data_IF_025663529392
#
_entry.id   IF_025663529392
#
_cell.length_a   1.000
_cell.length_b   1.000
_cell.length_c   1.000
_cell.angle_alpha   90.00
_cell.angle_beta   90.00
_cell.angle_gamma   90.00
#
_symmetry.space_group_name_H-M   'P 1'
#
loop_
_entity.id
_entity.type
_entity.pdbx_description
1 polymer ?
#
# COMPACT_ATOMS: atom_id res chain seq x y z
N UNK A 1 -14.68 1.35 4.29
CA UNK A 1 -13.72 0.95 5.06
C UNK A 1 -13.04 -0.29 4.90
N UNK A 2 -13.87 -1.20 6.00
CA UNK A 2 -13.64 -1.98 6.24
C UNK A 2 -13.49 -3.65 5.38
N UNK A 3 -13.32 -2.95 4.27
CA UNK A 3 -13.54 -4.16 3.00
C UNK A 3 -11.81 -3.97 2.58
N UNK A 4 -10.65 -3.14 2.74
CA UNK A 4 -9.34 -3.60 2.56
C UNK A 4 -8.77 -4.46 3.35
N UNK A 5 -9.53 -3.95 4.77
CA UNK A 5 -8.85 -4.78 6.02
C UNK A 5 -9.23 -6.14 6.42
N UNK A 6 -10.75 -6.27 5.69
CA UNK A 6 -10.92 -7.86 5.14
C UNK A 6 -10.52 -8.53 4.37
N UNK A 7 -9.89 -7.62 2.87
CA UNK A 7 -9.07 -8.04 1.94
C UNK A 7 -7.97 -8.90 2.45
N UNK A 8 -7.13 -7.59 3.48
CA UNK A 8 -5.29 -7.99 3.89
C UNK A 8 -6.11 -9.05 4.89
N UNK A 9 -6.91 -9.86 5.69
CA UNK A 9 -7.02 -10.18 6.44
C UNK A 9 -7.59 -11.80 5.92
N UNK A 10 -8.42 -11.46 4.76
CA UNK A 10 -8.51 -12.49 4.24
C UNK A 10 -7.30 -13.35 3.63
N UNK A 11 -6.24 -12.95 3.33
CA UNK A 11 -4.68 -13.21 3.04
C UNK A 11 -3.81 -13.72 3.70
N UNK A 12 -4.15 -13.87 5.15
CA UNK A 12 -3.45 -14.40 6.22
C UNK A 12 -3.06 -16.08 6.05
N UNK A 13 -1.96 -16.27 5.82
CA UNK A 13 -2.02 -18.00 6.02
C UNK A 13 -0.86 -17.85 4.81
N UNK A 14 -0.72 -17.36 3.89
CA UNK A 14 0.42 -16.97 2.72
C UNK A 14 1.11 -15.76 3.09
N UNK A 15 2.28 -16.05 2.99
CA UNK A 15 3.12 -14.84 2.38
C UNK A 15 2.94 -13.56 1.87
N UNK A 16 1.85 -12.47 2.94
CA UNK A 16 1.13 -11.36 2.24
C UNK A 16 1.97 -11.09 1.71
N UNK A 17 1.63 -10.50 0.05
CA UNK A 17 1.89 -8.67 0.15
C UNK A 17 0.95 -8.15 -0.72
N UNK A 18 0.88 -6.96 -0.54
CA UNK A 18 -0.23 -6.36 -1.64
C UNK A 18 0.51 -4.97 -2.39
N UNK A 19 0.54 -5.12 -3.52
CA UNK A 19 1.32 -4.16 -4.49
C UNK A 19 0.83 -2.74 -4.27
N UNK A 20 1.64 -2.18 -4.48
CA UNK A 20 0.86 -0.14 -4.16
C UNK A 20 0.05 -0.14 -4.72
N UNK A 21 -0.10 -0.87 -5.91
CA UNK A 21 -0.89 -0.65 -7.21
C UNK A 21 -2.29 -0.49 -6.47
N UNK A 22 -2.04 -2.05 -6.11
CA UNK A 22 -3.31 -2.70 -5.49
C UNK A 22 -4.17 -1.75 -4.25
N UNK A 23 -3.49 -1.29 -3.62
CA UNK A 23 -3.40 -0.19 -2.21
C UNK A 23 -4.04 1.04 -2.63
N UNK A 24 -3.44 1.53 -4.05
CA UNK A 24 -3.85 2.79 -4.57
C UNK A 24 -5.78 2.33 -5.71
N UNK A 25 -6.01 1.30 -6.04
CA UNK A 25 -7.08 0.90 -6.52
C UNK A 25 -8.06 0.43 -5.48
N UNK A 26 -7.80 -0.01 -4.34
CA UNK A 26 -8.57 -0.02 -3.64
C UNK A 26 -9.12 1.01 -2.37
N UNK A 27 -8.17 1.89 -1.97
CA UNK A 27 -8.55 3.07 -1.59
C UNK A 27 -8.99 4.05 -2.52
N UNK A 28 -8.91 4.14 -3.39
CA UNK A 28 -9.23 5.27 -4.14
C UNK A 28 -8.40 6.22 -4.43
N UNK A 29 -7.18 5.73 -3.86
CA UNK A 29 -5.72 7.72 -3.98
C UNK A 29 -5.22 6.89 -5.09
N UNK A 30 -4.44 7.64 -5.59
CA UNK A 30 -3.78 8.27 -6.61
C UNK A 30 -2.23 7.06 -6.62
N UNK A 31 -1.67 6.60 -7.32
CA UNK A 31 -0.89 5.46 -7.31
C UNK A 31 0.30 6.22 -6.59
N UNK A 32 1.05 7.60 -7.36
CA UNK A 32 2.01 7.83 -6.71
C UNK A 32 1.81 8.65 -5.39
N UNK A 33 0.41 9.10 -5.33
CA UNK A 33 0.22 9.25 -3.35
C UNK A 33 0.84 8.11 -2.50
N UNK A 34 0.49 7.11 -3.56
CA UNK A 34 0.39 5.85 -2.38
C UNK A 34 1.82 5.70 -2.01
N UNK A 35 2.84 5.59 -3.76
CA UNK A 35 4.19 5.36 -3.13
C UNK A 35 4.79 6.82 -2.50
N UNK A 36 4.31 8.05 -2.90
CA UNK A 36 4.95 8.92 -1.64
C UNK A 36 4.93 8.80 -0.13
N UNK A 37 3.56 8.25 0.39
CA UNK A 37 3.38 7.58 1.43
C UNK A 37 4.21 6.33 1.88
N UNK A 38 4.33 5.53 1.18
CA UNK A 38 5.06 3.91 1.58
C UNK A 38 6.64 4.64 1.40
N UNK A 39 6.60 5.42 0.85
CA UNK A 39 7.92 5.90 1.13
C UNK A 39 8.49 6.61 2.75
N UNK A 40 8.05 7.02 2.87
CA UNK A 40 7.71 7.97 4.31
C UNK A 40 7.71 7.19 5.09
N UNK A 41 6.05 5.93 5.14
CA UNK A 41 6.49 5.48 6.11
C UNK A 41 7.45 4.03 6.69
N UNK A 42 8.44 4.19 5.62
CA UNK A 42 8.96 2.96 5.27
C UNK A 42 10.36 3.88 5.94
N UNK A 43 10.33 5.04 5.55
CA UNK A 43 11.95 6.09 6.50
C UNK A 43 11.54 6.25 7.83
N UNK A 44 10.15 6.24 8.28
CA UNK A 44 9.96 6.53 9.52
C UNK A 44 10.32 5.09 10.71
N UNK A 45 9.74 4.12 10.01
CA UNK A 45 9.85 2.68 10.36
C UNK A 45 11.85 1.99 10.36
N UNK A 46 12.68 3.39 10.04
CA UNK A 46 14.19 2.97 9.67
C UNK A 46 14.23 1.94 8.52
N UNK A 47 13.19 1.65 7.68
CA UNK A 47 13.40 0.44 6.36
C UNK A 47 13.85 1.24 5.35
N UNK A 48 14.56 0.37 4.56
CA UNK A 48 15.01 0.76 3.15
C UNK A 48 13.63 0.59 2.04
N UNK A 49 12.90 1.60 1.67
CA UNK A 49 12.15 1.38 0.21
C UNK A 49 13.02 0.85 -0.62
N UNK A 50 13.41 0.96 -1.22
CA UNK A 50 14.44 -0.25 -2.27
C UNK A 50 14.07 -1.69 -1.56
N UNK A 51 14.35 -1.65 -0.56
CA UNK A 51 14.03 -3.46 -0.03
C UNK A 51 12.57 -3.97 -0.28
N UNK A 52 11.61 -2.79 -0.52
CA UNK A 52 10.02 -3.84 -1.16
C UNK A 52 9.64 -3.03 -2.30
N UNK A 53 10.82 -2.76 -2.93
CA UNK A 53 10.81 -2.65 -4.64
C UNK A 53 10.24 -3.72 -5.18
N UNK A 54 9.10 -3.48 -6.55
CA UNK A 54 8.47 -4.38 -7.20
C UNK A 54 8.25 -3.89 -8.67
N UNK A 55 8.83 -4.87 -9.51
CA UNK A 55 8.11 -4.66 -11.00
C UNK A 55 7.16 -4.94 -11.60
N UNK A 56 6.65 -3.57 -11.71
CA UNK A 56 5.16 -3.65 -12.41
C UNK A 56 5.02 -2.83 -13.44
N UNK A 57 4.42 -3.47 -14.75
CA UNK A 57 3.84 -2.38 -15.57
C UNK A 57 2.90 -2.10 -15.81
N UNK A 58 2.64 -0.70 -16.61
CA UNK A 58 1.50 0.37 -16.68
C UNK A 58 0.80 -0.31 -17.76
N UNK A 59 -0.15 -0.46 -18.24
CA UNK A 59 -1.21 -0.66 -18.73
C UNK A 59 -1.04 -1.17 -20.69
N UNK A 60 0.32 -0.32 -20.47
CA UNK A 60 1.21 -0.53 -21.95
C UNK A 60 2.15 -0.74 -21.94
N UNK A 61 2.63 -1.97 -21.01
CA UNK A 61 3.58 -2.90 -20.64
C UNK A 61 4.94 -1.86 -20.51
N UNK A 62 4.46 -0.99 -20.17
CA UNK A 62 6.10 0.20 -19.49
C UNK A 62 6.16 -0.26 -18.00
N UNK A 63 7.86 -0.29 -17.72
CA UNK A 63 8.21 -0.36 -16.14
C UNK A 63 7.15 1.02 -15.45
N UNK A 64 6.56 0.43 -14.14
CA UNK A 64 6.78 1.28 -13.27
C UNK A 64 6.93 1.65 -12.32
N UNK A 65 7.38 2.19 -11.47
CA UNK A 65 7.69 2.07 -10.22
C UNK A 65 6.53 1.75 -9.35
N UNK A 66 6.61 0.58 -8.55
CA UNK A 66 6.18 0.00 -7.47
C UNK A 66 6.63 -0.24 -6.30
N UNK A 67 5.66 -0.69 -5.02
CA UNK A 67 6.51 -1.75 -3.55
C UNK A 67 5.29 -2.87 -3.86
N UNK A 68 5.97 -3.57 -3.07
CA UNK A 68 5.43 -4.86 -2.64
C UNK A 68 5.48 -4.88 -1.33
N UNK A 69 4.52 -4.66 -0.08
CA UNK A 69 4.78 -4.26 1.08
C UNK A 69 3.94 -5.70 2.04
N UNK A 70 4.70 -6.56 2.92
CA UNK A 70 4.32 -6.97 3.43
C UNK A 70 3.04 -6.95 4.51
N UNK A 71 2.51 -7.82 5.25
CA UNK A 71 1.30 -7.51 5.77
C UNK A 71 1.53 -6.50 7.30
N UNK A 72 2.27 -6.66 7.50
CA UNK A 72 2.70 -5.86 8.98
C UNK A 72 2.82 -4.39 8.27
N UNK A 73 3.42 -4.15 7.37
CA UNK A 73 3.49 -2.76 6.65
C UNK A 73 2.58 -2.61 6.01
N UNK A 74 1.60 -3.27 5.53
CA UNK A 74 0.45 -3.30 4.84
C UNK A 74 -0.58 -2.22 5.41
N UNK A 75 -0.56 -3.21 7.25
CA UNK A 75 -1.70 -2.48 7.84
C UNK A 75 -1.35 -1.15 8.57
N UNK A 76 -0.19 -0.97 8.84
CA UNK A 76 0.39 0.27 9.24
C UNK A 76 -0.32 1.31 8.09
N UNK A 77 -0.09 1.38 7.11
CA UNK A 77 -0.24 2.30 5.99
C UNK A 77 -1.48 1.92 6.06
N UNK A 78 -2.23 1.20 6.13
CA UNK A 78 -3.98 1.28 5.87
C UNK A 78 -4.37 2.00 6.79
N UNK A 79 -3.28 2.03 8.27
CA UNK A 79 -4.48 2.45 9.30
C UNK A 79 -4.59 3.70 9.35
N UNK A 80 -3.32 4.13 8.83
CA UNK A 80 -3.23 5.52 8.77
C UNK A 80 -4.02 6.37 8.03
N UNK A 81 -4.72 5.62 6.93
CA UNK A 81 -5.35 6.24 5.22
C UNK A 81 -6.91 5.89 6.22
N UNK A 82 -7.53 4.77 7.41
CA UNK A 82 -8.58 4.73 7.95
C UNK A 82 -8.51 6.09 8.54
N UNK A 83 -7.77 6.48 9.20
CA UNK A 83 -7.70 7.73 10.18
C UNK A 83 -8.26 8.81 9.22
N UNK A 84 -7.36 9.14 7.91
CA UNK A 84 -7.19 10.21 7.38
C UNK A 84 -8.88 10.01 6.46
N UNK A 85 -9.38 8.63 6.23
CA UNK A 85 -10.57 8.98 5.82
C UNK A 85 -11.54 9.15 6.41
N UNK A 86 -11.76 8.78 7.98
CA UNK A 86 -12.33 9.50 8.55
C UNK A 86 -12.80 10.91 8.64
N UNK A 87 -11.25 11.61 8.96
CA UNK A 87 -11.47 12.90 9.07
C UNK A 87 -12.23 13.60 7.83
N UNK A 88 -12.41 13.01 7.37
CA UNK A 88 -13.20 13.49 5.44
C UNK A 88 -14.39 13.57 5.43
N UNK A 89 -14.98 12.55 6.45
CA UNK A 89 -16.45 12.06 6.38
C UNK A 89 -17.05 13.16 7.32
N UNK A 90 -17.33 14.38 7.29
CA UNK A 90 -17.99 14.91 8.57
C UNK A 90 -19.06 15.67 7.77
#
# INVERSE_FOLDING_TARGET
>A
MNDIMNFVASHSGAPLTMSSREIADMTGKEHKNVLADIRSMLEKLGQRPADFSADLQDSYGRPQVAFNLPKRECLILVSGYSVELRAKVV
#
